data_IF_697868356425
#
_entry.id   IF_697868356425
#
_cell.length_a   1.000
_cell.length_b   1.000
_cell.length_c   1.000
_cell.angle_alpha   90.00
_cell.angle_beta   90.00
_cell.angle_gamma   90.00
#
_symmetry.space_group_name_H-M   'P 1'
#
loop_
_entity.id
_entity.type
_entity.pdbx_description
1 polymer ?
#
# COMPACT_ATOMS: atom_id res chain seq x y z
N UNK A 1 -7.48 -31.03 -49.02
CA UNK A 1 -6.42 -30.13 -48.57
C UNK A 1 -7.81 -28.58 -48.31
N UNK A 2 -8.76 -28.48 -47.44
CA UNK A 2 -9.19 -27.53 -47.16
C UNK A 2 -8.61 -26.64 -45.93
N UNK A 3 -8.32 -25.15 -46.34
CA UNK A 3 -7.61 -24.52 -45.32
C UNK A 3 -8.25 -23.78 -43.85
N UNK A 4 -7.93 -24.42 -42.84
CA UNK A 4 -8.24 -23.89 -41.49
C UNK A 4 -8.42 -22.16 -41.39
N UNK A 5 -9.48 -21.96 -40.54
CA UNK A 5 -9.91 -20.64 -40.48
C UNK A 5 -8.70 -19.53 -39.53
N UNK A 6 -8.65 -18.81 -40.09
CA UNK A 6 -7.39 -17.82 -39.20
C UNK A 6 -8.63 -17.55 -37.82
N UNK A 7 -8.52 -18.01 -37.07
CA UNK A 7 -8.24 -17.12 -35.49
C UNK A 7 -8.08 -15.87 -35.50
N UNK A 8 -9.35 -14.93 -35.40
CA UNK A 8 -9.78 -13.51 -35.49
C UNK A 8 -9.05 -12.92 -33.95
N UNK A 9 -8.23 -12.60 -33.59
CA UNK A 9 -8.44 -11.11 -32.42
C UNK A 9 -7.37 -11.10 -31.29
N UNK A 10 -6.09 -11.21 -32.39
CA UNK A 10 -5.07 -10.65 -31.41
C UNK A 10 -4.60 -8.82 -31.49
N UNK A 11 -5.67 -8.45 -30.39
CA UNK A 11 -5.27 -6.84 -30.74
C UNK A 11 -4.73 -6.31 -29.02
N UNK A 12 -3.78 -6.90 -28.94
CA UNK A 12 -2.21 -6.35 -28.06
C UNK A 12 -1.55 -5.80 -29.04
N UNK A 13 -1.16 -4.36 -28.71
CA UNK A 13 -0.47 -3.81 -30.02
C UNK A 13 1.36 -4.36 -29.37
N UNK A 14 2.10 -4.73 -30.90
CA UNK A 14 3.44 -5.25 -31.32
C UNK A 14 4.42 -5.23 -29.74
N UNK A 15 4.03 -4.24 -29.07
CA UNK A 15 5.11 -4.13 -27.86
C UNK A 15 4.50 -4.93 -26.62
N UNK A 16 3.11 -4.27 -26.31
CA UNK A 16 2.33 -5.07 -25.06
C UNK A 16 2.04 -6.32 -25.09
N UNK A 17 2.63 -7.48 -25.02
CA UNK A 17 1.63 -8.67 -25.10
C UNK A 17 1.14 -9.13 -23.72
N UNK A 18 -0.29 -9.59 -24.48
CA UNK A 18 -1.02 -10.74 -23.50
C UNK A 18 -0.30 -11.59 -22.82
N UNK A 19 0.27 -12.41 -23.77
CA UNK A 19 0.56 -14.21 -23.61
C UNK A 19 2.03 -14.15 -24.58
N UNK A 20 3.20 -14.92 -24.12
CA UNK A 20 3.85 -15.58 -24.97
C UNK A 20 3.20 -16.00 -26.03
N UNK A 21 3.70 -16.46 -27.21
CA UNK A 21 3.09 -16.83 -28.18
C UNK A 21 3.66 -18.45 -28.78
N UNK A 22 4.51 -19.02 -28.02
CA UNK A 22 5.25 -20.38 -28.65
C UNK A 22 4.41 -21.70 -27.45
N UNK A 23 4.49 -22.78 -27.60
CA UNK A 23 3.94 -23.62 -26.23
C UNK A 23 5.23 -23.84 -25.64
N UNK A 24 4.36 -24.12 -24.42
CA UNK A 24 5.26 -24.45 -22.96
C UNK A 24 6.37 -25.42 -23.12
N UNK A 25 7.55 -25.42 -23.38
CA UNK A 25 8.87 -26.28 -23.29
C UNK A 25 8.42 -27.23 -22.28
N UNK A 26 7.50 -26.77 -20.87
CA UNK A 26 7.38 -27.21 -19.59
C UNK A 26 6.41 -28.24 -19.62
N UNK A 27 5.49 -28.29 -21.13
CA UNK A 27 4.64 -29.18 -21.15
C UNK A 27 5.51 -30.16 -21.51
N UNK A 28 6.61 -30.43 -22.31
CA UNK A 28 7.12 -31.34 -23.02
C UNK A 28 8.60 -31.82 -22.18
N UNK A 29 8.92 -31.24 -21.00
CA UNK A 29 10.21 -31.74 -20.49
C UNK A 29 9.52 -31.62 -18.82
N UNK A 30 8.27 -31.35 -18.48
CA UNK A 30 7.53 -31.24 -17.35
C UNK A 30 6.35 -31.53 -17.47
N UNK A 31 6.02 -33.03 -18.36
CA UNK A 31 4.57 -33.23 -18.33
C UNK A 31 3.49 -33.13 -17.00
N UNK A 32 3.88 -33.56 -16.04
CA UNK A 32 3.52 -33.49 -14.65
C UNK A 32 4.32 -32.22 -14.12
N UNK A 33 4.42 -31.04 -14.44
CA UNK A 33 4.90 -30.19 -14.04
C UNK A 33 3.83 -29.76 -12.55
N UNK A 34 2.57 -29.90 -13.32
CA UNK A 34 1.52 -29.35 -12.51
C UNK A 34 1.56 -30.21 -10.77
N UNK A 35 1.84 -31.32 -11.25
CA UNK A 35 1.90 -32.20 -9.76
C UNK A 35 3.14 -31.85 -8.71
N UNK A 36 4.13 -31.16 -8.85
CA UNK A 36 4.83 -30.26 -8.44
C UNK A 36 4.53 -29.13 -7.61
N UNK A 37 3.22 -28.56 -8.11
CA UNK A 37 2.66 -27.25 -7.70
C UNK A 37 2.00 -27.99 -6.41
N UNK A 38 1.95 -27.26 -5.43
CA UNK A 38 1.15 -26.85 -4.10
C UNK A 38 -0.50 -26.96 -4.77
N UNK A 39 -0.70 -27.56 -4.10
CA UNK A 39 -2.60 -27.85 -4.74
C UNK A 39 -3.26 -26.33 -4.60
N UNK A 40 -3.19 -25.39 -3.49
CA UNK A 40 -3.42 -24.06 -3.60
C UNK A 40 -2.98 -23.27 -5.18
N UNK A 41 -1.82 -23.32 -5.42
CA UNK A 41 -1.13 -22.88 -6.54
C UNK A 41 -1.53 -23.27 -8.16
N UNK A 42 -2.04 -24.63 -7.73
CA UNK A 42 -2.62 -24.98 -8.99
C UNK A 42 -4.12 -23.85 -9.28
N UNK A 43 -4.80 -24.19 -7.88
CA UNK A 43 -6.45 -23.61 -8.02
C UNK A 43 -6.19 -22.18 -8.32
N UNK A 44 -5.21 -21.45 -7.92
CA UNK A 44 -4.95 -19.96 -8.37
C UNK A 44 -4.68 -19.81 -9.56
N UNK A 45 -3.93 -20.79 -10.39
CA UNK A 45 -3.30 -20.67 -11.82
C UNK A 45 -4.96 -20.90 -12.67
N UNK A 46 -5.91 -22.08 -12.35
CA UNK A 46 -7.05 -21.59 -13.00
C UNK A 46 -7.73 -20.79 -13.06
N UNK A 47 -7.87 -19.89 -11.82
CA UNK A 47 -8.50 -18.21 -11.62
C UNK A 47 -7.67 -17.47 -12.26
N UNK A 48 -6.60 -17.27 -12.51
CA UNK A 48 -5.59 -16.46 -12.83
C UNK A 48 -5.51 -16.83 -14.94
N UNK A 49 -5.99 -17.81 -15.54
CA UNK A 49 -6.66 -18.27 -17.10
C UNK A 49 -7.57 -17.37 -17.30
N UNK A 50 -8.44 -16.48 -16.48
CA UNK A 50 -9.69 -15.70 -16.49
C UNK A 50 -8.90 -14.46 -17.60
N UNK A 51 -9.43 -14.51 -18.81
CA UNK A 51 -8.62 -13.54 -19.70
C UNK A 51 -8.80 -11.98 -19.71
N UNK A 52 -9.87 -11.58 -19.21
CA UNK A 52 -10.37 -10.62 -18.48
C UNK A 52 -9.48 -9.99 -17.77
N UNK A 53 -8.87 -10.32 -16.43
CA UNK A 53 -7.57 -10.27 -15.45
C UNK A 53 -6.67 -10.07 -16.16
N UNK A 54 -6.18 -10.93 -17.17
CA UNK A 54 -5.05 -10.79 -18.30
C UNK A 54 -5.24 -9.56 -18.58
N UNK A 55 -6.34 -8.54 -19.66
CA UNK A 55 -6.56 -7.88 -20.19
C UNK A 55 -6.82 -6.52 -19.96
N UNK A 56 -6.92 -6.24 -18.24
CA UNK A 56 -6.87 -5.21 -17.68
C UNK A 56 -5.45 -4.85 -17.19
N UNK A 57 -4.13 -6.15 -17.14
CA UNK A 57 -3.55 -5.35 -16.66
C UNK A 57 -2.66 -5.41 -18.06
N UNK A 58 -2.93 -5.63 -19.30
CA UNK A 58 -2.49 -5.62 -20.42
C UNK A 58 -2.66 -4.01 -21.02
N UNK A 59 -4.36 -3.79 -20.67
CA UNK A 59 -4.37 -2.67 -20.94
C UNK A 59 -3.62 -1.10 -20.15
N UNK A 60 -3.73 -1.70 -18.66
CA UNK A 60 -3.12 -0.72 -18.09
C UNK A 60 -1.18 -0.75 -18.32
N UNK A 61 -0.56 -1.93 -18.76
CA UNK A 61 0.90 -1.73 -19.16
C UNK A 61 1.09 -1.29 -20.75
N UNK A 62 -0.07 -1.10 -21.00
CA UNK A 62 -0.72 -0.53 -22.70
C UNK A 62 -0.59 1.22 -22.86
N UNK A 63 -0.99 1.90 -21.41
CA UNK A 63 -1.10 3.26 -21.25
C UNK A 63 -0.13 3.54 -20.12
N UNK A 64 0.96 2.95 -20.08
CA UNK A 64 2.16 3.60 -18.88
C UNK A 64 2.79 4.36 -19.56
N UNK A 65 3.09 4.58 -20.68
CA UNK A 65 3.63 5.71 -21.58
C UNK A 65 3.11 5.65 -22.87
N UNK A 66 3.51 7.20 -23.29
CA UNK A 66 3.05 7.46 -25.04
C UNK A 66 3.67 6.54 -25.72
N UNK A 67 2.82 6.03 -26.73
CA UNK A 67 3.23 4.93 -28.05
C UNK A 67 3.36 3.54 -27.26
N UNK A 68 3.21 3.21 -25.82
CA UNK A 68 3.59 1.56 -24.99
C UNK A 68 2.86 0.77 -25.76
N UNK A 69 2.17 0.93 -26.82
CA UNK A 69 1.44 -0.50 -27.79
C UNK A 69 2.21 -0.51 -28.74
N UNK A 70 2.94 0.68 -28.98
CA UNK A 70 2.87 0.81 -30.67
C UNK A 70 4.84 0.64 -31.06
N UNK A 71 5.94 1.17 -30.05
CA UNK A 71 7.10 1.73 -30.22
C UNK A 71 7.47 0.76 -29.08
N UNK A 72 9.15 0.79 -29.35
CA UNK A 72 9.71 0.32 -28.68
C UNK A 72 9.96 -1.41 -28.49
N UNK A 73 11.02 -1.94 -27.60
CA UNK A 73 11.03 -3.51 -27.32
C UNK A 73 9.60 -4.12 -26.79
N UNK A 74 9.40 -5.31 -27.21
CA UNK A 74 8.21 -5.92 -26.64
C UNK A 74 9.14 -6.37 -24.91
N UNK A 75 7.40 -5.68 -24.32
CA UNK A 75 7.90 -5.66 -22.72
C UNK A 75 7.45 -7.47 -22.47
N UNK A 76 7.90 -7.22 -21.01
CA UNK A 76 7.34 -8.76 -20.39
C UNK A 76 6.04 -8.62 -20.35
N UNK A 77 5.32 -9.93 -20.50
CA UNK A 77 3.69 -9.82 -21.13
C UNK A 77 3.25 -9.73 -20.01
N UNK A 78 1.78 -9.60 -20.04
CA UNK A 78 0.92 -8.78 -18.87
C UNK A 78 0.55 -10.50 -18.11
N UNK A 79 0.49 -11.34 -18.49
CA UNK A 79 -0.21 -12.37 -17.79
C UNK A 79 1.26 -12.90 -16.85
N UNK A 80 2.70 -12.59 -17.17
CA UNK A 80 3.58 -12.61 -16.41
C UNK A 80 3.82 -12.11 -15.39
N UNK A 81 3.58 -10.36 -15.75
CA UNK A 81 3.59 -9.70 -14.82
C UNK A 81 2.50 -9.97 -13.75
N UNK A 82 1.31 -10.14 -14.04
CA UNK A 82 0.38 -10.87 -13.31
C UNK A 82 1.09 -11.43 -12.14
N UNK A 83 0.97 -12.80 -12.37
CA UNK A 83 1.58 -14.08 -11.78
C UNK A 83 2.67 -13.33 -10.91
N UNK A 84 3.65 -13.25 -11.67
CA UNK A 84 4.94 -12.77 -10.17
C UNK A 84 4.45 -12.11 -9.27
N UNK A 85 3.19 -10.69 -9.59
CA UNK A 85 3.23 -9.60 -8.31
C UNK A 85 1.83 -10.70 -7.67
N UNK A 86 1.34 -11.61 -7.73
CA UNK A 86 0.32 -12.19 -7.37
C UNK A 86 1.46 -13.35 -6.60
N UNK A 87 2.67 -14.00 -6.84
CA UNK A 87 3.51 -15.11 -6.27
C UNK A 87 4.07 -14.11 -4.91
N UNK A 88 4.85 -12.89 -5.64
CA UNK A 88 5.08 -12.06 -4.37
C UNK A 88 4.76 -11.67 -3.37
N UNK A 89 2.88 -11.39 -3.25
CA UNK A 89 1.92 -11.16 -2.42
C UNK A 89 1.41 -12.70 -1.60
N UNK A 90 1.84 -13.30 -2.25
CA UNK A 90 1.44 -14.58 -1.86
C UNK A 90 2.22 -15.40 -0.63
N UNK A 91 3.71 -14.90 -1.32
CA UNK A 91 4.87 -15.19 -0.02
C UNK A 91 5.68 -14.19 0.81
N UNK A 92 4.99 -13.04 0.57
CA UNK A 92 5.51 -11.76 0.86
C UNK A 92 7.00 -11.23 0.53
N UNK A 93 6.86 -11.54 -0.60
CA UNK A 93 8.78 -11.73 -1.02
C UNK A 93 8.85 -10.03 -1.31
N UNK A 94 9.88 -9.68 -1.44
CA UNK A 94 10.80 -8.52 -1.82
C UNK A 94 10.30 -8.73 -3.36
N UNK A 95 11.00 -7.55 -4.28
CA UNK A 95 10.95 -7.69 -5.56
C UNK A 95 12.29 -8.26 -6.26
N UNK A 96 13.38 -8.32 -5.14
CA UNK A 96 14.60 -9.34 -5.54
C UNK A 96 14.92 -10.90 -4.84
N UNK A 97 13.90 -10.72 -4.14
CA UNK A 97 13.42 -12.47 -3.50
C UNK A 97 12.53 -12.91 -4.68
N UNK A 98 11.10 -12.38 -4.69
CA UNK A 98 10.35 -12.93 -5.84
C UNK A 98 11.30 -12.91 -7.38
N UNK A 99 12.33 -12.71 -7.78
CA UNK A 99 13.23 -12.55 -8.78
C UNK A 99 14.49 -13.85 -8.65
N UNK A 100 14.64 -13.77 -7.51
CA UNK A 100 16.17 -15.03 -7.36
C UNK A 100 14.83 -16.67 -7.27
N UNK A 101 14.06 -16.60 -6.30
CA UNK A 101 13.01 -17.91 -6.25
C UNK A 101 12.25 -17.83 -7.66
N UNK A 102 11.91 -17.42 -8.26
CA UNK A 102 11.33 -17.65 -9.88
C UNK A 102 12.27 -17.59 -10.37
N UNK A 103 13.94 -17.20 -10.31
CA UNK A 103 14.53 -17.59 -11.70
C UNK A 103 15.37 -18.79 -11.30
N UNK A 104 15.18 -19.41 -9.81
CA UNK A 104 15.27 -20.64 -9.37
C UNK A 104 14.57 -21.90 -9.20
N UNK A 105 13.46 -21.94 -9.46
CA UNK A 105 12.59 -22.66 -9.42
C UNK A 105 11.90 -22.68 -11.18
N UNK A 106 11.69 -23.96 -11.92
CA UNK A 106 10.77 -24.63 -12.39
C UNK A 106 9.48 -24.68 -12.31
N UNK A 107 8.70 -24.71 -11.00
CA UNK A 107 7.63 -24.79 -11.01
C UNK A 107 6.99 -23.48 -10.87
N UNK A 108 7.94 -22.54 -10.55
CA UNK A 108 7.30 -20.85 -10.47
C UNK A 108 7.35 -20.32 -11.35
N UNK A 109 8.59 -20.48 -12.78
CA UNK A 109 8.52 -20.00 -14.47
C UNK A 109 7.39 -20.63 -14.84
N UNK A 110 6.98 -22.21 -14.30
CA UNK A 110 6.02 -22.65 -15.56
C UNK A 110 4.07 -21.90 -14.72
N UNK A 111 4.10 -21.59 -13.37
CA UNK A 111 3.37 -20.89 -13.08
C UNK A 111 3.64 -19.78 -13.51
N UNK A 112 4.34 -18.54 -13.60
CA UNK A 112 4.22 -17.17 -14.26
C UNK A 112 4.38 -17.58 -15.41
N UNK A 113 4.03 -18.53 -16.40
CA UNK A 113 3.91 -18.68 -18.22
C UNK A 113 5.16 -17.85 -18.75
N UNK A 114 6.47 -18.38 -18.19
CA UNK A 114 7.73 -17.58 -18.14
C UNK A 114 8.65 -18.46 -19.32
N UNK A 115 8.37 -19.58 -19.02
CA UNK A 115 8.83 -21.08 -20.77
C UNK A 115 10.60 -20.85 -19.86
N UNK A 116 11.29 -20.42 -20.98
CA UNK A 116 12.94 -20.83 -21.19
C UNK A 116 12.88 -18.99 -21.47
N UNK A 117 12.18 -18.39 -20.81
CA UNK A 117 12.27 -16.89 -21.49
C UNK A 117 13.15 -16.10 -20.13
N UNK A 118 13.33 -15.07 -20.61
CA UNK A 118 14.63 -14.56 -19.20
C UNK A 118 13.87 -14.16 -18.24
N UNK A 119 13.34 -14.37 -16.85
CA UNK A 119 12.74 -14.04 -15.48
C UNK A 119 13.20 -12.36 -15.81
N UNK A 120 11.71 -11.48 -15.77
CA UNK A 120 11.97 -9.76 -15.94
C UNK A 120 12.76 -9.64 -14.19
N UNK A 121 13.63 -8.38 -14.21
CA UNK A 121 14.86 -8.40 -13.44
C UNK A 121 13.45 -8.05 -12.05
N UNK A 122 14.12 -7.29 -10.70
CA UNK A 122 13.47 -6.63 -9.89
C UNK A 122 12.90 -5.33 -10.21
N UNK A 123 13.97 -4.66 -10.68
CA UNK A 123 13.93 -3.51 -11.12
C UNK A 123 12.71 -3.08 -12.24
N UNK A 124 12.78 -4.17 -13.46
CA UNK A 124 11.65 -4.17 -14.46
C UNK A 124 10.10 -4.66 -13.95
N UNK A 125 10.71 -5.80 -13.28
CA UNK A 125 9.02 -5.62 -11.96
C UNK A 125 8.60 -4.78 -11.50
N UNK A 126 9.48 -4.07 -10.47
CA UNK A 126 9.07 -2.69 -10.15
C UNK A 126 8.34 -1.84 -11.20
N UNK A 127 9.19 -1.56 -12.02
CA UNK A 127 8.43 -0.62 -13.12
C UNK A 127 7.13 -1.14 -13.87
N UNK A 128 6.93 -2.22 -14.01
CA UNK A 128 5.89 -2.56 -14.98
C UNK A 128 4.47 -2.37 -13.56
N UNK A 129 4.73 -3.22 -12.07
CA UNK A 129 3.59 -2.51 -10.84
C UNK A 129 3.30 -1.09 -11.10
N UNK A 130 3.71 -0.69 -11.61
CA UNK A 130 3.64 1.06 -11.32
C UNK A 130 2.51 1.44 -12.42
N UNK A 131 2.20 0.51 -13.58
CA UNK A 131 0.92 0.68 -14.51
C UNK A 131 -0.31 -0.19 -13.53
N UNK A 132 -0.16 -1.19 -12.78
CA UNK A 132 -1.07 -1.35 -11.65
C UNK A 132 -1.66 -0.18 -10.76
N UNK A 133 -2.24 1.14 -10.80
CA UNK A 133 -2.81 2.17 -9.96
C UNK A 133 -3.78 1.22 -9.34
N UNK A 134 -4.21 2.33 -8.26
CA UNK A 134 -5.76 1.90 -7.57
C UNK A 134 -7.07 1.81 -8.74
N UNK A 135 -7.19 2.10 -9.57
CA UNK A 135 -8.36 2.14 -10.75
C UNK A 135 -8.20 0.66 -11.25
N UNK A 136 -7.36 0.57 -11.68
CA UNK A 136 -6.75 -0.76 -11.98
C UNK A 136 -7.21 -2.17 -11.20
N UNK A 137 -6.33 -2.10 -10.17
CA UNK A 137 -6.68 -3.04 -8.86
C UNK A 137 -8.26 -3.03 -8.18
N UNK A 138 -8.83 -2.03 -8.16
CA UNK A 138 -10.02 -2.53 -8.26
C UNK A 138 -11.05 -2.74 -9.09
N UNK A 139 -10.80 -3.00 -10.21
CA UNK A 139 -11.32 -3.45 -11.51
C UNK A 139 -10.95 -4.72 -11.41
N UNK A 140 -9.56 -5.33 -11.20
CA UNK A 140 -9.27 -6.47 -11.15
C UNK A 140 -10.03 -7.33 -10.12
N UNK A 141 -10.15 -6.63 -8.66
CA UNK A 141 -10.94 -6.88 -7.51
C UNK A 141 -12.22 -7.27 -8.18
N UNK A 142 -12.82 -6.42 -8.72
CA UNK A 142 -14.14 -6.61 -9.48
C UNK A 142 -14.88 -7.43 -9.95
N UNK A 143 -13.67 -7.70 -11.26
CA UNK A 143 -13.39 -9.13 -11.65
C UNK A 143 -13.45 -10.04 -10.77
N UNK A 144 -12.54 -10.48 -9.72
CA UNK A 144 -12.93 -11.60 -9.03
C UNK A 144 -14.13 -11.61 -8.23
N UNK A 145 -14.30 -10.37 -7.90
CA UNK A 145 -15.86 -10.80 -7.04
C UNK A 145 -17.08 -11.52 -7.93
N UNK A 146 -16.96 -11.00 -9.08
CA UNK A 146 -17.69 -11.83 -10.24
C UNK A 146 -17.67 -12.82 -10.80
N UNK A 147 -16.17 -13.34 -10.66
CA UNK A 147 -15.59 -15.27 -10.76
C UNK A 147 -16.07 -15.94 -9.10
N UNK A 148 -15.97 -15.01 -8.11
CA UNK A 148 -16.93 -15.40 -7.00
C UNK A 148 -18.32 -15.98 -7.22
N UNK A 149 -18.84 -15.04 -7.72
CA UNK A 149 -20.22 -14.93 -8.01
C UNK A 149 -20.68 -16.48 -8.59
N UNK A 150 -20.32 -16.42 -9.97
CA UNK A 150 -20.05 -17.42 -10.75
C UNK A 150 -19.83 -18.90 -10.35
N UNK A 151 -18.78 -18.93 -9.42
CA UNK A 151 -18.69 -20.05 -8.76
C UNK A 151 -19.36 -20.35 -7.27
N UNK A 152 -20.43 -19.46 -7.03
CA UNK A 152 -21.26 -19.56 -5.51
C UNK A 152 -20.85 -19.40 -4.67
N UNK A 153 -18.88 -18.76 -4.80
CA UNK A 153 -18.43 -18.60 -3.42
C UNK A 153 -19.06 -17.52 -2.25
N UNK A 154 -19.44 -16.22 -3.19
CA UNK A 154 -20.37 -14.95 -2.64
C UNK A 154 -21.63 -15.13 -3.12
N UNK A 155 -22.21 -14.97 -2.09
CA UNK A 155 -23.77 -14.59 -2.49
C UNK A 155 -24.17 -12.89 -2.84
N UNK A 156 -23.44 -12.60 -1.71
CA UNK A 156 -23.58 -11.33 -1.68
C UNK A 156 -24.96 -10.75 -0.27
N UNK A 157 -25.37 -11.51 0.34
CA UNK A 157 -26.09 -11.52 1.47
C UNK A 157 -25.78 -10.88 2.90
N UNK A 158 -24.75 -10.85 2.68
CA UNK A 158 -23.54 -10.91 4.04
C UNK A 158 -22.59 -9.81 3.77
N UNK A 159 -22.62 -8.83 4.40
CA UNK A 159 -21.35 -7.45 4.59
C UNK A 159 -20.69 -7.34 6.09
N UNK A 160 -19.27 -7.50 6.10
CA UNK A 160 -19.13 -6.81 7.09
C UNK A 160 -17.76 -6.09 6.90
N UNK A 161 -17.57 -4.91 7.55
CA UNK A 161 -16.50 -4.00 7.17
C UNK A 161 -15.83 -4.01 8.52
N UNK A 162 -14.57 -3.67 8.34
CA UNK A 162 -13.18 -3.54 9.32
C UNK A 162 -12.61 -2.74 8.85
N UNK A 163 -11.76 -2.01 9.29
CA UNK A 163 -10.90 -1.36 9.91
C UNK A 163 -9.24 -1.35 10.32
N UNK A 164 -8.34 -1.31 9.53
CA UNK A 164 -6.83 -2.12 10.27
C UNK A 164 -5.83 -0.55 9.60
N UNK A 165 -4.90 -0.61 10.55
CA UNK A 165 -3.48 0.10 10.42
C UNK A 165 -2.42 -0.95 8.98
N UNK A 166 -2.37 -0.37 8.21
CA UNK A 166 -1.17 -0.45 7.30
C UNK A 166 0.41 0.56 7.91
N UNK A 167 0.90 -0.25 8.82
CA UNK A 167 2.05 0.53 8.70
C UNK A 167 3.15 1.49 7.61
N UNK A 168 3.51 2.35 7.22
CA UNK A 168 4.67 2.89 6.42
C UNK A 168 5.68 2.66 6.75
N UNK A 169 6.67 2.02 5.73
CA UNK A 169 8.21 1.64 6.04
C UNK A 169 9.36 2.67 6.54
N UNK A 170 8.74 3.35 7.80
CA UNK A 170 9.68 4.15 8.51
C UNK A 170 9.79 3.30 9.97
N UNK A 171 11.05 4.17 10.26
CA UNK A 171 11.58 4.00 11.60
C UNK A 171 10.51 4.89 12.69
N UNK A 172 11.10 4.32 13.76
CA UNK A 172 10.21 5.11 15.27
C UNK A 172 10.51 6.65 15.24
N UNK A 173 9.42 7.40 15.07
CA UNK A 173 9.30 8.87 15.12
C UNK A 173 10.19 9.75 16.02
N UNK A 174 11.16 10.00 15.92
CA UNK A 174 11.42 11.09 17.06
C UNK A 174 12.11 12.27 16.20
N UNK A 175 12.00 13.64 17.30
CA UNK A 175 12.44 14.76 16.09
C UNK A 175 13.56 15.07 16.05
N UNK A 176 14.63 14.58 16.83
CA UNK A 176 15.97 14.18 16.47
C UNK A 176 16.35 13.55 15.53
N UNK A 177 15.60 12.43 15.24
CA UNK A 177 15.91 11.94 13.74
C UNK A 177 15.27 12.49 12.07
N UNK A 178 14.04 13.13 12.98
CA UNK A 178 13.42 13.68 11.52
C UNK A 178 14.36 15.07 11.24
N UNK A 179 14.83 15.38 12.41
CA UNK A 179 15.94 17.07 11.51
C UNK A 179 17.51 16.17 11.12
N UNK A 180 17.32 15.18 12.00
CA UNK A 180 19.01 14.44 10.70
C UNK A 180 18.66 14.20 9.91
N UNK A 181 17.61 13.53 9.26
CA UNK A 181 17.02 12.87 8.02
C UNK A 181 17.20 14.08 7.02
N UNK A 182 16.42 15.16 7.39
CA UNK A 182 16.04 16.30 6.68
C UNK A 182 17.58 17.19 6.51
N UNK A 183 18.66 17.31 7.30
CA UNK A 183 19.90 17.59 7.09
C UNK A 183 20.51 16.58 6.19
N UNK A 184 20.39 16.04 6.32
CA UNK A 184 20.97 14.50 5.48
C UNK A 184 20.95 14.59 3.83
N UNK A 185 19.43 14.49 3.85
CA UNK A 185 18.69 14.86 2.47
C UNK A 185 19.03 16.19 1.87
N UNK A 186 19.18 17.28 2.58
CA UNK A 186 19.12 18.90 1.99
C UNK A 186 20.64 18.50 1.41
N UNK A 187 21.38 18.85 2.80
CA UNK A 187 23.22 18.38 2.26
C UNK A 187 23.89 17.84 0.72
N UNK A 188 23.02 16.40 1.00
CA UNK A 188 23.30 15.51 -0.33
C UNK A 188 23.13 16.29 -1.70
N UNK A 189 21.47 16.75 -1.50
CA UNK A 189 20.98 17.33 -2.82
C UNK A 189 21.61 18.62 -3.00
N UNK A 190 21.51 19.22 -2.47
CA UNK A 190 22.69 20.14 -2.53
C UNK A 190 24.02 20.10 -2.86
N UNK A 191 24.73 19.27 -2.59
CA UNK A 191 26.07 18.56 -3.15
C UNK A 191 25.76 18.00 -4.56
N UNK A 192 24.63 17.56 -4.98
CA UNK A 192 24.58 17.10 -6.66
C UNK A 192 24.17 18.06 -7.11
N UNK A 193 23.27 19.60 -6.68
CA UNK A 193 23.24 20.68 -7.31
C UNK A 193 24.16 21.74 -7.56
N UNK A 194 25.15 21.49 -6.66
CA UNK A 194 26.56 22.38 -6.89
C UNK A 194 27.39 21.35 -8.13
N UNK A 195 27.63 19.90 -8.10
CA UNK A 195 28.07 19.07 -9.27
C UNK A 195 27.24 19.50 -10.43
N UNK A 196 26.29 19.65 -10.37
CA UNK A 196 25.75 20.25 -11.63
C UNK A 196 25.52 21.41 -12.39
N UNK A 197 25.43 22.49 -11.59
CA UNK A 197 25.55 24.28 -11.43
C UNK A 197 26.83 24.68 -11.82
N UNK A 198 27.89 23.94 -11.14
CA UNK A 198 29.25 24.47 -11.04
C UNK A 198 29.87 24.95 -9.80
N UNK A 199 31.04 25.54 -9.63
CA UNK A 199 31.74 25.80 -8.20
C UNK A 199 31.34 27.05 -8.38
N UNK A 200 30.38 27.69 -7.55
CA UNK A 200 30.64 29.36 -7.03
C UNK A 200 29.05 29.93 -7.00
N UNK A 201 27.77 28.83 -7.38
CA UNK A 201 26.39 29.36 -7.38
C UNK A 201 26.22 28.53 -6.13
N UNK A 202 26.44 27.59 -5.45
CA UNK A 202 25.91 27.03 -4.03
C UNK A 202 26.80 26.91 -3.58
N UNK A 203 27.08 27.33 -2.61
CA UNK A 203 27.95 26.74 -1.02
C UNK A 203 27.17 26.08 -0.18
N UNK A 204 27.98 24.96 0.02
CA UNK A 204 27.61 23.94 0.94
C UNK A 204 28.28 23.35 1.84
N UNK A 205 28.24 23.47 3.18
CA UNK A 205 28.72 23.10 4.40
C UNK A 205 28.56 22.23 5.03
N UNK A 206 28.92 21.22 5.05
CA UNK A 206 28.46 19.98 5.02
C UNK A 206 28.81 20.02 7.46
N UNK A 207 27.24 19.88 7.63
CA UNK A 207 27.23 19.79 8.87
C UNK A 207 26.53 18.39 9.57
N UNK A 208 26.19 17.48 8.79
CA UNK A 208 26.11 16.48 9.27
C UNK A 208 26.25 15.51 10.37
N UNK A 209 28.14 15.54 10.45
CA UNK A 209 28.73 14.77 11.59
C UNK A 209 28.51 15.79 12.63
N UNK A 210 28.56 17.13 12.48
CA UNK A 210 28.06 17.63 14.06
C UNK A 210 27.16 17.82 14.40
N UNK A 211 25.77 17.19 13.52
CA UNK A 211 24.38 16.90 14.18
C UNK A 211 24.33 15.88 14.41
N UNK A 212 24.79 14.65 13.65
CA UNK A 212 24.46 13.30 14.11
C UNK A 212 25.49 12.78 15.66
N UNK A 213 26.84 13.76 15.43
CA UNK A 213 26.77 13.57 17.82
C UNK A 213 25.72 13.86 18.39
N UNK A 214 25.27 15.44 18.29
CA UNK A 214 24.05 15.68 19.00
C UNK A 214 23.02 14.61 19.22
N UNK A 215 22.45 14.17 18.10
CA UNK A 215 21.49 13.11 17.65
C UNK A 215 21.66 11.70 18.55
N UNK A 216 23.08 11.38 18.51
CA UNK A 216 23.40 10.19 19.37
C UNK A 216 23.15 10.93 20.85
N UNK A 217 23.73 11.71 21.15
CA UNK A 217 23.88 12.49 22.47
C UNK A 217 21.94 12.47 23.70
N UNK A 218 21.20 12.80 22.56
CA UNK A 218 19.91 12.64 22.66
C UNK A 218 19.37 11.19 22.95
N UNK A 219 20.05 9.88 22.27
CA UNK A 219 19.46 8.87 22.09
C UNK A 219 20.01 8.15 23.37
N UNK A 220 21.10 8.41 22.98
CA UNK A 220 21.72 7.53 25.10
C UNK A 220 21.17 7.92 26.45
N UNK A 221 21.27 9.42 25.90
CA UNK A 221 20.46 9.75 27.35
C UNK A 221 18.92 9.83 27.32
N UNK A 222 18.27 9.65 26.14
CA UNK A 222 16.81 10.18 26.41
C UNK A 222 16.26 9.77 27.84
N UNK A 223 16.29 8.40 28.29
CA UNK A 223 15.57 8.21 29.64
C UNK A 223 16.29 9.46 30.98
N UNK A 224 17.40 9.47 31.03
CA UNK A 224 17.99 10.38 31.94
C UNK A 224 17.46 11.55 31.94
N UNK A 225 17.49 12.23 30.61
CA UNK A 225 17.01 13.67 30.19
C UNK A 225 15.56 14.10 30.19
N UNK A 226 14.20 12.87 30.12
CA UNK A 226 13.20 12.99 30.54
C UNK A 226 13.15 13.25 32.11
N UNK A 227 13.62 13.03 32.98
CA UNK A 227 13.60 13.75 34.68
C UNK A 227 13.85 14.90 34.68
N UNK A 228 13.17 15.39 35.35
CA UNK A 228 12.91 17.02 35.91
C UNK A 228 14.42 17.45 35.83
N UNK A 229 15.55 16.92 36.35
CA UNK A 229 16.82 17.08 36.60
C UNK A 229 17.50 17.02 35.33
N UNK A 230 17.27 16.29 33.94
CA UNK A 230 17.30 16.81 32.56
C UNK A 230 16.77 17.48 31.82
N UNK A 231 16.27 18.34 32.13
CA UNK A 231 15.24 19.22 30.92
C UNK A 231 16.10 20.01 30.30
N UNK A 232 17.07 20.70 31.65
CA UNK A 232 17.85 22.00 30.36
C UNK A 232 18.81 21.30 29.83
N UNK A 233 19.54 20.24 29.91
CA UNK A 233 20.02 19.98 29.06
C UNK A 233 19.63 19.06 27.96
N UNK A 234 18.28 18.42 27.86
CA UNK A 234 17.61 18.18 26.86
C UNK A 234 17.69 19.66 25.77
N UNK A 235 17.10 20.41 26.47
CA UNK A 235 16.60 21.71 25.48
C UNK A 235 17.64 22.15 24.92
N UNK A 236 18.76 22.48 25.99
CA UNK A 236 19.87 22.84 25.22
C UNK A 236 20.79 21.53 24.30
N UNK A 237 20.46 20.75 24.32
CA UNK A 237 21.27 19.86 22.97
C UNK A 237 19.75 20.17 21.66
N UNK A 238 18.39 19.54 21.94
CA UNK A 238 17.80 20.11 20.82
C UNK A 238 17.66 21.83 20.11
N UNK A 239 17.77 22.26 21.20
CA UNK A 239 18.71 23.93 20.89
C UNK A 239 19.76 24.30 19.61
N UNK A 240 20.38 23.13 19.84
CA UNK A 240 21.75 22.49 19.13
C UNK A 240 22.00 22.60 17.07
N UNK A 241 20.75 21.39 17.98
CA UNK A 241 20.01 20.26 16.69
C UNK A 241 19.22 21.51 15.85
N UNK A 242 18.40 22.24 16.34
CA UNK A 242 17.67 23.46 15.96
C UNK A 242 18.43 24.11 15.09
N UNK A 243 19.57 24.98 15.72
CA UNK A 243 20.38 25.99 14.91
C UNK A 243 21.30 25.21 13.81
N UNK A 244 21.90 24.03 13.88
CA UNK A 244 22.70 23.20 12.69
C UNK A 244 21.29 23.37 11.84
N UNK A 245 19.86 22.55 11.85
CA UNK A 245 19.18 22.29 11.00
C UNK A 245 18.31 23.63 10.09
N UNK A 246 18.76 24.55 11.12
CA UNK A 246 18.10 26.23 10.78
C UNK A 246 19.15 26.44 9.25
N UNK A 247 20.19 26.54 10.06
CA UNK A 247 21.38 27.08 9.09
C UNK A 247 21.46 26.48 8.22
N UNK A 248 21.34 24.89 7.63
CA UNK A 248 21.26 24.51 6.60
C UNK A 248 19.93 24.81 5.55
N UNK A 249 18.48 24.57 6.66
CA UNK A 249 17.67 25.10 5.76
C UNK A 249 17.91 26.46 4.68
N UNK A 250 18.35 27.73 5.52
CA UNK A 250 18.98 28.73 5.01
C UNK A 250 19.62 28.80 3.91
N UNK A 251 20.51 27.81 3.97
CA UNK A 251 21.66 27.61 2.50
C UNK A 251 20.69 27.19 1.31
N UNK A 252 19.80 25.91 2.05
CA UNK A 252 19.14 25.27 1.01
C UNK A 252 17.84 26.12 -0.10
N UNK A 253 18.03 27.45 1.08
CA UNK A 253 16.88 28.41 0.15
C UNK A 253 17.83 29.30 -0.87
N UNK A 254 18.80 29.85 -0.21
CA UNK A 254 19.34 30.21 -0.61
C UNK A 254 20.38 29.62 -1.96
N UNK A 255 20.53 29.16 -2.08
CA UNK A 255 20.78 27.82 -3.27
C UNK A 255 19.66 27.48 -4.05
N UNK A 256 18.63 27.74 -4.07
CA UNK A 256 17.92 27.11 -4.63
C UNK A 256 17.25 28.43 -5.35
N UNK A 257 17.26 29.73 -4.73
CA UNK A 257 17.33 31.55 -5.12
C UNK A 257 18.15 31.95 -5.92
N UNK A 258 19.81 31.28 -6.13
CA UNK A 258 20.89 31.20 -6.72
C UNK A 258 20.80 30.53 -7.75
N UNK A 259 20.19 30.10 -8.50
CA UNK A 259 19.93 29.09 -9.45
C UNK A 259 18.64 29.27 -10.42
N UNK A 260 17.82 30.18 -9.49
CA UNK A 260 16.59 30.20 -10.03
C UNK A 260 17.05 30.97 -11.71
N UNK A 261 16.42 30.07 -12.63
CA UNK A 261 15.86 30.53 -14.00
C UNK A 261 17.61 29.96 -14.81
N UNK A 262 18.32 29.62 -14.41
CA UNK A 262 19.78 29.05 -15.09
C UNK A 262 20.04 27.41 -15.33
N UNK A 263 18.28 26.51 -14.46
CA UNK A 263 18.99 25.37 -14.25
C UNK A 263 18.21 24.86 -15.75
N UNK A 264 19.27 23.44 -16.13
CA UNK A 264 18.60 22.56 -17.23
C UNK A 264 17.56 21.59 -16.15
N UNK A 265 16.75 20.67 -17.03
CA UNK A 265 16.01 19.61 -16.62
C UNK A 265 16.53 18.98 -15.47
N UNK A 266 17.74 18.27 -15.62
CA UNK A 266 18.17 17.34 -14.25
C UNK A 266 18.32 18.59 -12.72
N UNK A 267 18.67 19.79 -13.07
CA UNK A 267 19.05 20.53 -11.56
C UNK A 267 17.32 21.02 -11.14
N UNK A 268 16.84 20.93 -12.19
CA UNK A 268 15.20 21.67 -11.82
C UNK A 268 14.51 20.42 -10.50
N UNK A 269 15.10 19.22 -10.89
CA UNK A 269 14.32 18.28 -10.29
C UNK A 269 15.10 18.23 -8.73
N UNK A 270 16.51 18.40 -8.81
CA UNK A 270 17.26 18.88 -7.66
C UNK A 270 16.59 20.29 -6.97
N UNK A 271 16.17 21.30 -7.63
CA UNK A 271 15.65 22.58 -6.92
C UNK A 271 14.49 21.88 -6.33
N UNK A 272 13.67 20.92 -6.91
CA UNK A 272 12.11 20.85 -6.59
C UNK A 272 12.16 19.82 -5.58
N UNK A 273 13.17 18.84 -5.41
CA UNK A 273 13.58 18.08 -4.24
C UNK A 273 14.05 18.94 -3.33
N UNK A 274 14.95 20.43 -3.07
CA UNK A 274 15.46 20.97 -2.22
C UNK A 274 14.05 21.62 -1.81
N UNK A 275 13.64 22.22 -2.37
CA UNK A 275 11.71 22.92 -2.22
C UNK A 275 10.96 22.33 -1.21
N UNK A 276 10.46 21.00 -1.36
CA UNK A 276 10.04 20.06 -1.03
C UNK A 276 10.57 19.27 0.71
N UNK A 277 11.73 19.59 0.25
CA UNK A 277 12.55 19.02 1.61
C UNK A 277 12.30 20.43 2.91
N UNK A 278 12.73 21.10 2.08
CA UNK A 278 12.82 22.32 3.06
C UNK A 278 11.17 22.88 3.59
N UNK A 279 10.18 22.46 3.29
CA UNK A 279 9.08 22.66 3.60
C UNK A 279 8.54 21.76 4.78
N UNK A 280 8.63 20.43 4.02
CA UNK A 280 8.80 19.26 5.38
C UNK A 280 9.75 19.75 6.71
N UNK A 281 10.93 20.05 6.54
CA UNK A 281 11.94 19.83 7.67
C UNK A 281 11.64 20.88 8.53
N UNK A 282 11.14 22.40 7.68
CA UNK A 282 10.67 23.60 8.74
C UNK A 282 9.36 23.27 9.26
N UNK A 283 8.52 22.40 8.84
CA UNK A 283 7.32 21.92 9.91
C UNK A 283 7.85 21.22 11.20
N UNK A 284 8.89 20.07 10.90
CA UNK A 284 9.35 19.48 11.60
C UNK A 284 10.32 20.82 12.61
N UNK A 285 10.54 21.40 12.29
CA UNK A 285 11.46 22.81 13.00
C UNK A 285 10.48 23.40 13.89
N UNK A 286 9.07 23.40 13.19
CA UNK A 286 7.69 24.13 14.46
C UNK A 286 7.38 23.30 15.15
N UNK A 287 7.61 21.66 15.27
CA UNK A 287 6.58 20.70 16.12
C UNK A 287 7.79 20.77 17.08
N UNK A 288 8.57 20.17 16.88
CA UNK A 288 10.01 20.26 17.57
C UNK A 288 10.04 21.20 18.58
N UNK A 289 9.71 23.06 18.04
CA UNK A 289 10.07 23.48 19.05
C UNK A 289 8.79 23.73 20.21
N UNK A 290 7.48 23.72 19.66
CA UNK A 290 6.10 23.26 20.27
C UNK A 290 6.60 22.16 21.75
N UNK A 291 6.88 20.84 21.19
CA UNK A 291 7.01 19.99 21.96
C UNK A 291 8.07 20.11 23.16
N UNK A 292 9.30 20.97 22.36
CA UNK A 292 10.60 20.78 23.63
C UNK A 292 10.44 22.34 24.24
N UNK A 293 10.15 23.38 23.34
CA UNK A 293 9.99 24.42 24.32
C UNK A 293 9.09 25.37 24.95
N UNK A 294 7.52 24.69 24.35
CA UNK A 294 6.47 25.06 25.08
C UNK A 294 5.42 23.78 25.55
N UNK A 295 5.93 22.59 25.67
CA UNK A 295 5.33 21.71 26.52
C UNK A 295 4.15 20.85 25.37
N UNK A 296 4.12 21.66 24.06
CA UNK A 296 2.78 21.06 23.31
C UNK A 296 3.18 19.82 22.26
N UNK A 297 2.60 18.55 23.15
CA UNK A 297 2.62 17.78 22.37
C UNK A 297 1.69 17.40 21.27
N UNK A 298 0.75 18.27 20.78
CA UNK A 298 -0.31 18.01 19.77
C UNK A 298 -0.18 18.58 18.76
N UNK A 299 0.99 18.70 17.90
CA UNK A 299 1.15 19.85 17.01
C UNK A 299 0.70 19.46 15.46
N UNK A 300 -0.61 20.15 14.98
CA UNK A 300 -1.12 20.23 13.58
C UNK A 300 -0.27 19.80 12.56
N UNK A 301 -1.01 19.13 11.91
CA UNK A 301 0.34 18.04 10.16
C UNK A 301 1.50 17.83 10.94
N UNK A 302 1.77 17.09 12.11
CA UNK A 302 3.06 16.83 12.76
C UNK A 302 3.02 15.86 12.18
N UNK A 303 4.55 16.24 11.11
CA UNK A 303 5.35 15.01 10.27
C UNK A 303 5.82 13.71 11.29
N UNK A 304 5.64 12.75 10.54
CA UNK A 304 6.04 11.64 11.32
C UNK A 304 7.18 10.81 10.87
N UNK A 305 7.22 11.02 9.32
CA UNK A 305 8.73 10.70 8.56
C UNK A 305 8.52 11.95 7.14
N UNK A 306 10.17 12.03 6.48
CA UNK A 306 10.32 13.03 5.79
C UNK A 306 10.30 12.31 4.43
N UNK A 307 10.18 11.39 4.45
CA UNK A 307 10.16 10.11 3.35
C UNK A 307 8.80 9.80 2.62
N UNK A 308 7.80 9.34 3.87
CA UNK A 308 6.55 9.19 4.04
C UNK A 308 5.54 10.15 4.23
N UNK A 309 5.73 11.72 3.91
CA UNK A 309 4.79 12.84 5.21
C UNK A 309 3.72 12.43 4.93
N UNK A 310 2.87 11.37 4.32
CA UNK A 310 1.82 11.28 4.40
C UNK A 310 1.18 10.15 5.91
N UNK A 311 2.43 9.67 6.47
CA UNK A 311 2.09 8.56 7.36
C UNK A 311 1.52 9.56 8.90
N UNK A 312 0.70 8.83 9.76
CA UNK A 312 -0.35 9.10 10.51
C UNK A 312 -0.12 8.23 11.90
N UNK A 313 -0.65 9.00 13.02
CA UNK A 313 -0.36 8.09 13.86
C UNK A 313 -1.60 7.74 14.42
N UNK A 314 -2.18 6.73 14.80
CA UNK A 314 -3.11 5.99 14.20
C UNK A 314 -2.97 5.49 16.30
N UNK A 315 -3.96 5.25 16.91
CA UNK A 315 -4.35 4.54 18.62
C UNK A 315 -5.70 3.60 17.79
N UNK A 316 -5.17 2.02 17.96
CA UNK A 316 -6.73 1.51 17.68
C UNK A 316 -6.68 0.64 19.38
N UNK A 317 -6.66 1.21 20.24
CA UNK A 317 -6.50 0.27 21.94
C UNK A 317 -5.76 -0.69 21.88
N UNK A 318 -4.76 -1.43 20.85
CA UNK A 318 -4.29 -2.42 21.46
C UNK A 318 -3.10 -1.99 22.54
N UNK A 319 -3.34 -2.91 23.75
CA UNK A 319 -2.53 -2.82 24.38
C UNK A 319 -1.24 -2.78 24.14
N UNK A 320 -0.42 -4.04 23.57
CA UNK A 320 0.36 -4.44 23.30
C UNK A 320 1.73 -3.35 22.21
N UNK A 321 0.60 -2.59 21.74
CA UNK A 321 0.89 -1.47 20.21
C UNK A 321 -0.20 -0.50 20.96
N UNK A 322 0.39 0.73 21.62
CA UNK A 322 -0.99 1.41 21.92
C UNK A 322 -0.90 2.60 20.33
N UNK A 323 0.26 2.82 19.68
CA UNK A 323 0.17 3.67 18.65
C UNK A 323 1.03 3.32 17.26
N UNK A 324 0.03 2.57 15.94
CA UNK A 324 0.53 2.45 14.60
C UNK A 324 0.91 3.76 14.01
N UNK A 325 2.30 3.54 12.83
CA UNK A 325 2.61 4.74 12.36
C UNK A 325 2.05 4.09 10.58
N UNK A 326 1.27 4.52 10.00
CA UNK A 326 0.73 4.05 9.20
C UNK A 326 -0.69 4.52 8.59
N UNK A 327 -0.97 4.03 7.40
CA UNK A 327 -2.36 4.44 7.13
C UNK A 327 -3.86 3.85 7.56
N UNK A 328 -4.95 4.29 7.73
CA UNK A 328 -6.55 3.49 7.90
C UNK A 328 -6.43 2.79 6.99
N UNK A 329 -6.86 1.87 6.88
CA UNK A 329 -7.51 0.40 5.74
C UNK A 329 -8.58 -0.03 5.94
N UNK A 330 -9.61 0.36 5.28
CA UNK A 330 -11.12 -0.50 5.55
C UNK A 330 -10.75 -1.61 4.33
N UNK A 331 -11.50 -2.42 5.16
CA UNK A 331 -11.64 -3.85 4.42
C UNK A 331 -12.73 -4.83 4.38
N UNK A 332 -13.55 -4.83 3.42
CA UNK A 332 -14.76 -4.83 3.39
C UNK A 332 -15.02 -6.46 2.47
N UNK A 333 -15.75 -7.32 3.24
CA UNK A 333 -15.56 -9.09 3.11
C UNK A 333 -17.76 -9.15 3.07
N UNK A 334 -17.62 -10.48 2.37
CA UNK A 334 -18.50 -11.07 1.77
C UNK A 334 -18.80 -11.99 2.53
N UNK A 335 -19.76 -13.14 1.85
CA UNK A 335 -19.29 -14.72 2.54
C UNK A 335 -18.20 -15.85 2.31
N UNK A 336 -17.64 -16.37 2.75
CA UNK A 336 -16.35 -17.17 2.70
C UNK A 336 -14.94 -16.44 2.72
N UNK A 337 -14.92 -15.40 3.87
CA UNK A 337 -13.57 -14.30 4.21
C UNK A 337 -12.96 -13.81 2.42
N UNK A 338 -14.19 -13.59 1.83
CA UNK A 338 -14.30 -12.82 0.16
C UNK A 338 -14.08 -11.51 0.54
N UNK A 339 -12.79 -10.75 0.31
CA UNK A 339 -12.62 -9.37 0.56
C UNK A 339 -13.21 -8.76 -0.83
N UNK A 340 -14.06 -7.55 -0.92
CA UNK A 340 -15.52 -7.51 -2.00
C UNK A 340 -14.90 -5.98 -2.15
N UNK A 341 -14.29 -5.22 -1.33
CA UNK A 341 -13.55 -3.76 -1.39
C UNK A 341 -12.71 -3.55 -0.43
N UNK A 342 -11.85 -2.46 -0.47
CA UNK A 342 -10.63 -1.99 0.52
C UNK A 342 -10.69 -0.50 -0.19
N UNK A 343 -9.77 0.46 1.42
CA UNK A 343 -9.89 1.70 1.22
C UNK A 343 -8.59 1.87 1.48
N UNK A 344 -7.45 2.65 1.00
CA UNK A 344 -6.66 3.37 1.94
C UNK A 344 -6.99 4.71 2.21
N UNK A 345 -7.33 4.73 3.34
CA UNK A 345 -7.90 6.24 3.68
C UNK A 345 -6.84 7.25 3.22
N UNK A 346 -6.65 8.05 2.33
CA UNK A 346 -5.72 8.96 2.19
C UNK A 346 -5.49 10.45 3.77
N UNK A 347 -6.65 10.35 4.15
CA UNK A 347 -6.72 11.00 5.15
C UNK A 347 -7.23 10.63 6.37
N UNK A 348 -6.70 10.73 7.44
CA UNK A 348 -7.82 10.35 8.71
C UNK A 348 -9.33 10.67 8.78
N UNK A 349 -9.73 9.22 8.50
CA UNK A 349 -11.22 9.48 8.82
C UNK A 349 -11.92 8.75 9.65
N UNK A 350 -13.13 9.30 10.53
CA UNK A 350 -13.56 8.28 11.12
C UNK A 350 -14.06 7.13 10.58
N UNK A 351 -13.83 5.43 11.51
CA UNK A 351 -14.69 4.46 11.04
C UNK A 351 -16.15 4.53 10.89
N UNK A 352 -16.92 5.73 11.73
CA UNK A 352 -18.62 5.88 11.33
C UNK A 352 -19.07 6.08 10.03
N UNK A 353 -17.92 7.18 9.21
CA UNK A 353 -18.09 7.12 7.88
C UNK A 353 -17.61 6.58 7.09
N UNK A 354 -17.17 5.90 7.31
CA UNK A 354 -16.76 4.45 6.29
C UNK A 354 -17.93 3.78 5.81
N UNK A 355 -18.86 3.68 6.82
CA UNK A 355 -20.11 2.92 7.12
C UNK A 355 -21.17 3.01 5.53
N UNK A 356 -21.73 3.99 5.58
CA UNK A 356 -22.74 4.06 4.23
C UNK A 356 -21.54 4.38 3.04
N UNK A 357 -20.58 4.70 2.53
CA UNK A 357 -19.91 4.43 1.67
C UNK A 357 -20.08 3.16 1.26
N UNK A 358 -19.67 2.10 2.38
CA UNK A 358 -19.39 0.41 2.18
C UNK A 358 -20.71 0.06 1.75
N UNK A 359 -21.92 0.51 2.31
CA UNK A 359 -22.86 -0.20 2.04
C UNK A 359 -23.54 0.17 0.24
N UNK A 360 -23.30 1.31 0.07
CA UNK A 360 -23.53 1.72 -1.44
C UNK A 360 -22.75 0.79 -2.32
N UNK A 361 -21.44 0.65 -1.99
CA UNK A 361 -20.33 0.07 -2.81
C UNK A 361 -20.30 -1.40 -2.65
N UNK A 362 -21.44 -2.33 -1.71
CA UNK A 362 -22.17 -3.15 -2.02
C UNK A 362 -23.17 -3.78 -2.55
N UNK A 363 -23.69 -2.55 -2.63
CA UNK A 363 -24.98 -2.62 -3.76
C UNK A 363 -24.54 -2.28 -5.41
N UNK A 364 -23.59 -1.62 -5.53
CA UNK A 364 -23.12 -0.96 -6.64
C UNK A 364 -22.54 -2.47 -7.38
N UNK A 365 -21.86 -3.53 -6.20
CA UNK A 365 -21.11 -5.15 -6.82
C UNK A 365 -22.65 -6.04 -7.21
N UNK A 366 -23.84 -5.56 -6.09
CA UNK A 366 -24.60 -7.19 -5.72
C UNK A 366 -25.85 -6.71 -6.62
N UNK A 367 -26.04 -5.81 -7.33
CA UNK A 367 -27.32 -4.79 -7.73
C UNK A 367 -28.41 -5.26 -6.51
N UNK A 368 -27.95 -5.12 -5.50
CA UNK A 368 -29.24 -5.25 -3.83
C UNK A 368 -28.21 -4.74 -2.67
N UNK A 369 -28.74 -4.67 -1.74
CA UNK A 369 -28.45 -4.57 -0.47
C UNK A 369 -27.72 -5.67 0.04
N UNK A 370 -27.24 -5.69 1.12
CA UNK A 370 -27.07 -7.24 1.58
C UNK A 370 -28.42 -7.06 2.82
N UNK A 371 -28.56 -8.69 2.88
CA UNK A 371 -29.68 -8.95 3.68
C UNK A 371 -28.97 -8.77 5.59
N UNK A 372 -27.85 -8.86 6.08
CA UNK A 372 -27.40 -8.70 7.10
C UNK A 372 -25.98 -7.77 7.08
N UNK A 373 -25.33 -6.79 7.25
CA UNK A 373 -24.24 -5.73 7.67
C UNK A 373 -23.73 -5.67 8.96
N UNK A 374 -22.68 -6.34 9.42
CA UNK A 374 -21.98 -6.08 10.53
C UNK A 374 -20.72 -5.05 10.75
N UNK A 375 -20.60 -4.66 11.41
CA UNK A 375 -19.14 -3.62 11.58
C UNK A 375 -18.33 -3.90 13.14
N UNK A 376 -17.70 -3.33 13.72
CA UNK A 376 -17.13 -3.10 14.80
C UNK A 376 -17.99 -1.94 15.52
N UNK A 377 -17.76 -2.08 17.23
CA UNK A 377 -18.12 -0.67 18.03
C UNK A 377 -17.96 0.58 17.54
N UNK A 378 -16.07 0.81 16.44
CA UNK A 378 -16.05 2.39 16.12
C UNK A 378 -16.94 3.10 14.99
N UNK A 379 -17.84 1.52 14.09
CA UNK A 379 -18.75 2.10 13.53
C UNK A 379 -20.32 2.46 13.91
N UNK A 380 -20.38 2.30 15.26
CA UNK A 380 -22.19 2.27 15.81
C UNK A 380 -22.20 3.63 16.05
N UNK A 381 -23.33 4.36 14.79
CA UNK A 381 -23.67 5.76 15.74
C UNK A 381 -25.50 5.45 15.33
N UNK A 382 -26.46 6.09 15.80
CA UNK A 382 -27.84 6.14 15.48
C UNK A 382 -27.90 6.14 14.31
N UNK A 383 -27.03 7.54 13.51
CA UNK A 383 -27.46 8.16 12.13
C UNK A 383 -26.67 6.32 10.94
N UNK A 384 -25.60 5.98 11.46
CA UNK A 384 -25.26 4.65 10.48
C UNK A 384 -26.27 3.65 10.67
N UNK A 385 -27.30 3.49 12.02
CA UNK A 385 -28.02 2.66 11.85
C UNK A 385 -29.02 3.09 11.18
N UNK A 386 -29.84 4.55 11.31
CA UNK A 386 -30.88 4.49 10.07
C UNK A 386 -30.64 4.30 8.94
N UNK A 387 -29.46 5.17 8.33
CA UNK A 387 -28.69 5.03 7.08
C UNK A 387 -28.73 3.60 6.31
N UNK A 388 -28.45 2.95 7.35
CA UNK A 388 -28.52 1.48 6.29
C UNK A 388 -29.82 0.56 6.81
N UNK A 389 -30.70 0.98 7.20
CA UNK A 389 -32.17 0.76 7.19
C UNK A 389 -32.68 1.21 6.45
N UNK A 390 -32.54 2.48 5.87
CA UNK A 390 -33.14 3.26 4.70
C UNK A 390 -32.33 2.59 3.61
N UNK A 391 -31.47 2.07 3.36
CA UNK A 391 -30.88 1.14 2.40
C UNK A 391 -31.36 0.19 2.44
N UNK A 392 -32.68 -0.35 2.92
CA UNK A 392 -32.97 -1.57 2.83
C UNK A 392 -32.24 -2.87 3.36
N UNK A 393 -31.40 -2.28 4.39
CA UNK A 393 -30.50 -3.66 5.39
C UNK A 393 -31.64 -4.06 6.18
N UNK A 394 -31.81 -5.63 6.12
CA UNK A 394 -32.55 -5.98 7.34
C UNK A 394 -32.50 -6.44 8.76
N UNK A 395 -31.04 -6.81 8.36
CA UNK A 395 -30.23 -7.16 9.44
C UNK A 395 -29.02 -6.28 9.54
N UNK A 396 -29.28 -5.08 10.61
CA UNK A 396 -28.13 -4.65 11.09
C UNK A 396 -27.55 -4.86 12.11
N UNK A 397 -25.92 -5.03 12.09
CA UNK A 397 -25.28 -4.80 13.41
C UNK A 397 -24.50 -4.31 13.59
N UNK A 398 -24.39 -3.16 14.45
CA UNK A 398 -23.35 -2.49 15.18
C UNK A 398 -23.55 -2.13 17.01
N UNK A 399 -22.23 -3.08 17.43
CA UNK A 399 -22.69 -2.91 18.68
C UNK A 399 -22.31 -2.03 19.62
N UNK A 400 -23.23 -1.34 20.66
CA UNK A 400 -22.94 -0.17 21.29
C UNK A 400 -23.38 0.75 20.53
N UNK A 401 -24.06 0.97 19.54
CA UNK A 401 -24.66 2.54 19.14
C UNK A 401 -26.02 2.64 20.50
N UNK A 402 -26.50 2.03 20.81
CA UNK A 402 -27.72 2.64 21.82
C UNK A 402 -28.40 1.40 22.27
N UNK A 403 -29.37 2.44 23.36
CA UNK A 403 -30.25 0.79 24.55
C UNK A 403 -30.59 -0.26 23.75
N UNK A 404 -31.51 0.39 22.67
CA UNK A 404 -32.26 -0.79 21.76
C UNK A 404 -31.30 -1.25 20.76
N UNK A 405 -29.63 -1.19 20.52
CA UNK A 405 -28.94 -2.37 20.87
C UNK A 405 -28.49 -3.61 21.32
N UNK A 406 -28.61 -2.47 22.90
CA UNK A 406 -28.68 -3.76 23.80
C UNK A 406 -29.64 -5.00 23.75
N UNK A 407 -30.97 -4.79 23.83
CA UNK A 407 -32.20 -5.52 23.61
C UNK A 407 -31.96 -6.35 22.14
N UNK A 408 -31.55 -6.26 21.31
CA UNK A 408 -31.36 -6.78 19.89
C UNK A 408 -30.03 -7.41 19.88
N UNK A 409 -29.01 -7.32 20.89
CA UNK A 409 -27.87 -8.59 21.42
C UNK A 409 -28.45 -9.25 22.18
N UNK A 410 -29.62 -9.35 22.83
CA UNK A 410 -30.17 -11.14 23.52
C UNK A 410 -30.43 -11.55 21.92
N UNK A 411 -30.83 -11.38 20.67
CA UNK A 411 -32.03 -12.03 19.88
C UNK A 411 -30.74 -12.99 19.30
N UNK A 412 -31.06 -14.10 19.01
CA UNK A 412 -30.21 -15.08 18.64
C UNK A 412 -29.48 -15.27 17.04
N UNK A 413 -30.51 -14.24 16.39
CA UNK A 413 -29.52 -13.83 14.68
C UNK A 413 -28.74 -12.53 15.30
N UNK A 414 -29.19 -12.08 15.88
CA UNK A 414 -27.86 -10.79 16.20
C UNK A 414 -26.54 -11.74 16.83
N UNK A 415 -26.88 -12.40 17.55
CA UNK A 415 -25.60 -13.22 18.37
C UNK A 415 -24.86 -14.17 17.51
N UNK A 416 -24.99 -14.44 16.21
CA UNK A 416 -25.24 -15.27 15.20
C UNK A 416 -24.00 -14.37 14.07
N UNK A 417 -24.73 -13.10 14.04
CA UNK A 417 -24.28 -11.74 13.20
C UNK A 417 -22.85 -11.70 13.71
N UNK A 418 -22.74 -11.69 15.07
CA UNK A 418 -21.14 -11.37 15.95
C UNK A 418 -20.61 -12.08 15.93
N UNK A 419 -20.46 -13.50 15.94
CA UNK A 419 -20.30 -14.72 15.78
C UNK A 419 -19.68 -14.37 14.40
N UNK A 420 -20.44 -13.74 13.19
CA UNK A 420 -19.64 -13.98 12.00
C UNK A 420 -18.18 -12.65 12.11
N UNK A 421 -18.95 -11.54 12.46
CA UNK A 421 -17.84 -10.80 12.39
C UNK A 421 -16.67 -11.17 12.89
N UNK A 422 -16.46 -11.62 14.44
CA UNK A 422 -15.03 -12.56 14.67
C UNK A 422 -14.48 -13.07 13.37
N UNK A 423 -14.98 -13.36 12.33
CA UNK A 423 -13.95 -14.32 11.24
C UNK A 423 -13.00 -12.73 10.46
N UNK A 424 -13.40 -11.54 10.82
CA UNK A 424 -12.85 -10.66 10.00
C UNK A 424 -11.44 -10.18 10.82
N UNK A 425 -11.14 -11.08 12.14
CA UNK A 425 -10.06 -10.93 12.86
C UNK A 425 -8.74 -11.64 12.25
N UNK A 426 -10.09 -13.04 11.84
CA UNK A 426 -8.86 -14.03 11.20
C UNK A 426 -8.38 -13.59 10.05
N UNK A 427 -9.47 -12.72 9.34
CA UNK A 427 -8.48 -12.09 7.82
C UNK A 427 -7.59 -11.10 7.98
N UNK A 428 -7.82 -10.10 8.42
CA UNK A 428 -7.06 -9.27 8.91
C UNK A 428 -5.42 -10.02 9.30
N UNK A 429 -5.53 -10.79 10.16
CA UNK A 429 -4.73 -11.52 10.75
C UNK A 429 -4.16 -12.19 9.17
N UNK A 430 -4.64 -12.91 8.72
CA UNK A 430 -4.02 -13.60 7.34
C UNK A 430 -3.24 -12.53 6.78
N UNK A 431 -4.21 -11.26 6.24
CA UNK A 431 -3.78 -10.13 5.45
C UNK A 431 -2.12 -9.73 6.12
N UNK A 432 -1.95 -9.58 7.29
CA UNK A 432 -0.95 -9.07 7.75
C UNK A 432 -0.02 -9.70 7.55
N UNK A 433 0.08 -11.05 7.92
CA UNK A 433 1.10 -12.55 8.01
C UNK A 433 1.26 -12.37 7.20
N UNK A 434 0.55 -13.10 6.12
CA UNK A 434 0.84 -13.64 4.87
C UNK A 434 0.79 -13.11 4.09
N UNK A 435 0.10 -11.91 3.63
CA UNK A 435 0.25 -10.54 2.37
C UNK A 435 0.80 -9.27 2.36
N UNK A 436 1.95 -9.28 3.92
CA UNK A 436 2.45 -7.89 4.03
C UNK A 436 2.14 -7.15 4.25
N UNK A 437 0.10 -7.14 4.56
CA UNK A 437 -0.31 -5.50 5.63
C UNK A 437 0.07 -5.79 6.31
N UNK A 438 1.00 -5.76 7.28
CA UNK A 438 2.26 -5.41 8.70
C UNK A 438 2.40 -3.83 8.05
N UNK A 439 2.91 -3.97 7.13
CA UNK A 439 3.89 -2.78 6.56
C UNK A 439 4.10 -2.66 5.12
N UNK A 440 3.60 -1.76 4.69
CA UNK A 440 3.65 -1.80 2.83
C UNK A 440 5.50 -0.79 2.35
N UNK A 441 5.88 -2.11 2.24
CA UNK A 441 7.30 -1.71 1.52
C UNK A 441 7.27 -0.90 0.48
N UNK A 442 5.99 -0.10 -0.21
CA UNK A 442 6.20 0.37 -1.50
C UNK A 442 6.28 1.53 -0.83
N UNK A 443 6.54 2.87 -1.51
CA UNK A 443 6.87 4.47 -1.48
C UNK A 443 5.14 5.07 -1.75
N UNK A 444 5.07 6.09 -0.93
CA UNK A 444 3.92 6.79 -1.17
C UNK A 444 2.51 6.43 -1.06
N UNK A 445 1.40 7.30 -1.28
CA UNK A 445 -0.04 6.50 -0.95
C UNK A 445 -0.19 5.93 -1.99
N UNK A 446 0.00 6.04 -3.44
CA UNK A 446 -0.63 5.38 -4.37
C UNK A 446 0.66 4.24 -4.55
N UNK A 447 1.38 3.88 -4.29
CA UNK A 447 2.59 2.92 -3.26
C UNK A 447 1.69 1.72 -2.67
N UNK A 448 1.05 2.23 -1.26
CA UNK A 448 0.38 2.10 -0.49
C UNK A 448 -1.08 1.47 -1.03
N UNK A 449 -1.88 2.13 -1.82
CA UNK A 449 -2.83 1.36 -2.42
C UNK A 449 -2.62 0.37 -3.20
N UNK A 450 -1.58 0.47 -3.86
CA UNK A 450 -1.07 -1.31 -4.36
C UNK A 450 -0.49 -2.19 -3.70
N UNK A 451 0.00 -1.98 -2.94
CA UNK A 451 0.45 -3.18 -1.97
C UNK A 451 -0.76 -3.43 -1.41
N UNK A 452 -1.43 -2.88 -0.61
CA UNK A 452 -2.95 -3.00 -0.17
C UNK A 452 -3.85 -3.86 -0.93
N UNK A 453 -4.31 -3.17 -2.18
CA UNK A 453 -4.54 -4.36 -3.53
C UNK A 453 -4.11 -5.56 -4.24
N UNK A 454 -2.59 -5.23 -3.97
CA UNK A 454 -2.25 -6.73 -4.27
C UNK A 454 -2.19 -7.92 -3.51
N UNK A 455 -2.41 -6.89 -2.15
CA UNK A 455 -2.63 -8.38 -1.14
C UNK A 455 -3.88 -9.07 -1.06
N UNK A 456 -4.76 -8.43 -1.56
CA UNK A 456 -6.26 -8.19 -1.59
C UNK A 456 -6.38 -9.13 -2.31
N UNK A 457 -5.80 -9.11 -3.84
CA UNK A 457 -6.08 -10.03 -4.81
C UNK A 457 -5.40 -11.33 -4.38
N UNK A 458 -3.79 -11.31 -3.64
CA UNK A 458 -3.53 -12.21 -3.54
C UNK A 458 -4.27 -13.19 -2.68
N UNK A 459 -4.98 -12.93 -1.56
CA UNK A 459 -6.18 -13.46 -0.39
C UNK A 459 -7.10 -13.81 -1.30
N UNK A 460 -7.32 -13.03 -1.96
CA UNK A 460 -8.73 -13.48 -2.99
C UNK A 460 -9.21 -14.71 -3.50
N UNK A 461 -7.87 -14.72 -4.79
CA UNK A 461 -7.37 -15.69 -5.12
C UNK A 461 -6.95 -16.96 -4.88
N UNK A 462 -6.11 -16.72 -2.97
CA UNK A 462 -6.44 -18.41 -2.52
C UNK A 462 -7.99 -18.84 -1.91
N UNK A 463 -8.62 -17.93 -1.91
CA UNK A 463 -10.20 -17.93 -1.23
C UNK A 463 -10.67 -18.55 -2.49
N UNK A 464 -10.63 -18.27 -3.62
CA UNK A 464 -11.66 -18.83 -5.32
C UNK A 464 -10.76 -20.13 -5.40
N UNK A 465 -9.35 -20.42 -5.10
CA UNK A 465 -8.60 -21.53 -5.46
C UNK A 465 -9.27 -22.69 -4.07
N UNK A 466 -9.21 -22.59 -3.01
CA UNK A 466 -10.27 -23.43 -1.75
C UNK A 466 -11.09 -23.76 -2.52
N UNK A 467 -12.60 -23.06 -2.87
CA UNK A 467 -13.53 -23.35 -3.01
C UNK A 467 -14.14 -24.07 -4.23
N UNK A 468 -12.93 -24.09 -5.46
CA UNK A 468 -12.65 -25.28 -6.40
C UNK A 468 -12.51 -26.50 -6.50
N UNK A 469 -12.90 -26.34 -4.32
CA UNK A 469 -12.66 -28.34 -3.97
C UNK A 469 -13.74 -28.67 -4.24
#
# INVERSE_FOLDING_TARGET
MLPRPRLRGCEGGRVVRRKHGQRSVFEVLLPDADKLWDPALRRVDEVLEDEELVDLVADALGRRRPGSRRKGRPSTPAEVVLRMLVLKHLYDWSFDECEREVRGSLVYRAFCRIDCERVPDAKTLIRLSHALDADVLKKVLARLVDLACERKVVRGWKLRVDTTVVETNVHYPTDSSLLSDGVTVLTRTLKKLKEEVGEGLVAVRDRSRGLAHRVFELAQRSRKLVQEEGKPRLQQLYGEVLSITRAVVREAKAAVESVEGQVRALGADLVQQIRQTVEIVTRVIGQTRARVFKGDTHYPGKVLSIFEPHTESIRKGKAAKPTEFGKLVKIQEAEGQFITDYEVCATRVADQDLWVPSLKKHRDLFGRPPRMAVADTGFASRANEVAATALGIKQVVLPGASKRTKEKERKRWFRRALRWRTGCEGRISALKRRHGLRRCRYRGLAGMDRWVGLGVVANNLLVLGRAAA
#
